data_IF_012903490542
#
_entry.id   IF_012903490542
#
_cell.length_a   1.000
_cell.length_b   1.000
_cell.length_c   1.000
_cell.angle_alpha   90.00
_cell.angle_beta   90.00
_cell.angle_gamma   90.00
#
_symmetry.space_group_name_H-M   'P 1'
#
loop_
_entity.id
_entity.type
_entity.pdbx_description
1 polymer ?
#
# COMPACT_ATOMS: atom_id res chain seq x y z
N UNK A 1 -23.31 5.28 -1.62
CA UNK A 1 -22.66 3.99 -0.64
C UNK A 1 -23.65 3.65 -0.09
N UNK A 2 -23.74 1.99 -0.35
CA UNK A 2 -24.37 0.99 0.29
C UNK A 2 -22.98 -0.61 0.71
N UNK A 3 -23.54 -0.70 2.12
CA UNK A 3 -23.13 -1.70 3.30
C UNK A 3 -23.24 -3.20 2.89
N UNK A 4 -22.47 -4.31 2.86
CA UNK A 4 -23.14 -5.79 2.52
C UNK A 4 -21.86 -6.09 3.63
N UNK A 5 -22.05 -6.75 4.80
CA UNK A 5 -21.35 -7.48 5.36
C UNK A 5 -19.89 -6.43 5.78
N UNK A 6 -19.21 -6.74 5.51
CA UNK A 6 -17.92 -5.82 6.20
C UNK A 6 -17.60 -4.96 4.75
N UNK A 7 -18.24 -4.73 3.75
CA UNK A 7 -18.26 -4.48 2.13
C UNK A 7 -18.85 -3.40 2.10
N UNK A 8 -18.18 -2.36 1.54
CA UNK A 8 -18.96 -1.02 1.02
C UNK A 8 -18.58 -0.85 -0.27
N UNK A 9 -19.79 -0.78 -0.98
CA UNK A 9 -20.10 -0.77 -2.17
C UNK A 9 -20.55 1.25 -2.74
N UNK A 10 -19.78 1.78 -3.86
CA UNK A 10 -19.57 3.10 -4.08
C UNK A 10 -20.26 2.98 -5.23
N UNK A 11 -21.47 3.56 -5.13
CA UNK A 11 -22.76 4.30 -6.60
C UNK A 11 -23.19 5.43 -6.00
N UNK A 12 -22.89 6.61 -6.82
CA UNK A 12 -21.76 6.16 -8.22
C UNK A 12 -20.35 6.17 -7.59
N UNK A 13 -19.26 5.40 -8.35
CA UNK A 13 -18.03 5.13 -7.74
C UNK A 13 -17.24 6.49 -7.47
N UNK A 14 -16.10 6.47 -6.55
CA UNK A 14 -15.07 7.43 -6.51
C UNK A 14 -14.08 7.35 -7.51
N UNK A 15 -13.44 8.30 -7.92
CA UNK A 15 -12.90 8.11 -9.28
C UNK A 15 -11.51 8.37 -8.83
N UNK A 16 -10.27 8.17 -9.32
CA UNK A 16 -9.11 8.04 -9.59
C UNK A 16 -9.03 9.25 -10.42
N UNK A 17 -8.40 10.54 -10.16
CA UNK A 17 -7.96 11.44 -11.07
C UNK A 17 -6.66 11.44 -11.33
N UNK A 18 -5.70 11.26 -10.33
CA UNK A 18 -3.99 11.14 -10.63
C UNK A 18 -3.34 10.02 -9.90
N UNK A 19 -2.71 9.99 -10.22
CA UNK A 19 -1.39 9.00 -9.28
C UNK A 19 0.10 9.25 -9.76
N UNK A 20 0.90 9.31 -8.89
CA UNK A 20 2.39 9.39 -8.74
C UNK A 20 3.27 8.80 -7.47
N UNK A 21 4.15 8.00 -8.24
CA UNK A 21 5.23 6.66 -7.58
C UNK A 21 6.73 7.58 -7.45
N UNK A 22 7.13 7.74 -6.02
CA UNK A 22 8.24 8.10 -5.98
C UNK A 22 9.18 6.97 -5.19
N UNK A 23 10.65 7.18 -5.73
CA UNK A 23 11.10 5.51 -5.48
C UNK A 23 12.77 6.09 -4.87
N UNK A 24 13.83 5.15 -4.16
CA UNK A 24 14.81 5.50 -3.72
C UNK A 24 15.54 4.58 -4.77
N UNK A 25 17.11 4.70 -4.50
CA UNK A 25 17.85 4.28 -5.66
C UNK A 25 18.07 2.62 -5.81
N UNK A 26 17.33 1.59 -4.90
CA UNK A 26 16.83 -0.11 -5.08
C UNK A 26 15.79 0.18 -5.98
N UNK A 27 14.69 0.57 -5.69
CA UNK A 27 13.51 0.70 -6.27
C UNK A 27 13.85 1.17 -7.48
N UNK A 28 14.20 2.26 -7.95
CA UNK A 28 14.71 2.55 -9.42
C UNK A 28 16.11 2.15 -10.26
N UNK A 29 16.47 0.72 -9.85
CA UNK A 29 17.08 -0.43 -10.08
C UNK A 29 16.47 -1.95 -10.58
N UNK A 30 15.30 -1.69 -9.84
CA UNK A 30 14.37 -2.71 -9.93
C UNK A 30 13.66 -3.08 -11.45
N UNK A 31 12.61 -4.11 -11.60
CA UNK A 31 11.83 -4.01 -12.94
C UNK A 31 10.67 -3.20 -12.81
N UNK A 32 10.46 -2.48 -11.99
CA UNK A 32 9.32 -1.38 -12.08
C UNK A 32 10.42 -0.36 -12.02
N UNK A 33 11.11 0.23 -11.59
CA UNK A 33 11.92 1.20 -11.83
C UNK A 33 11.63 2.52 -12.88
N UNK A 34 11.68 1.86 -13.77
CA UNK A 34 11.32 3.04 -15.21
C UNK A 34 10.06 3.60 -15.66
N UNK A 35 9.20 2.89 -14.32
CA UNK A 35 7.58 2.73 -14.32
C UNK A 35 7.53 4.37 -13.36
N UNK A 36 8.09 4.39 -12.41
CA UNK A 36 8.40 5.65 -11.34
C UNK A 36 8.09 6.77 -11.52
N UNK A 37 7.12 7.87 -11.34
CA UNK A 37 7.49 9.04 -11.68
C UNK A 37 9.05 9.67 -11.60
N UNK A 38 9.50 9.84 -10.49
CA UNK A 38 10.64 9.91 -9.92
C UNK A 38 11.85 8.61 -8.84
N UNK A 39 12.64 8.90 -9.40
CA UNK A 39 13.68 7.81 -8.33
C UNK A 39 15.11 8.73 -8.18
N UNK A 40 15.37 8.99 -6.87
CA UNK A 40 16.33 9.12 -6.28
C UNK A 40 17.47 8.93 -6.78
N UNK A 41 18.45 9.33 -6.64
CA UNK A 41 20.10 8.69 -6.81
C UNK A 41 20.77 8.82 -5.65
N UNK A 42 20.23 8.92 -4.23
CA UNK A 42 20.42 8.39 -3.04
C UNK A 42 19.67 8.47 -2.30
N UNK A 43 19.39 7.95 -0.92
CA UNK A 43 18.59 7.49 -0.46
C UNK A 43 17.77 8.77 0.72
N UNK A 44 18.72 9.33 1.13
CA UNK A 44 18.89 10.54 1.21
C UNK A 44 18.11 11.91 0.79
N UNK A 45 17.68 11.56 -0.38
CA UNK A 45 16.93 12.76 -1.33
C UNK A 45 17.53 13.92 -1.23
N UNK A 46 19.17 14.25 -1.18
CA UNK A 46 19.59 15.49 -0.84
C UNK A 46 19.42 16.13 1.05
N UNK A 47 18.58 15.18 1.39
CA UNK A 47 18.52 15.93 3.01
C UNK A 47 19.49 15.51 3.90
N UNK A 48 20.17 15.74 4.76
CA UNK A 48 20.87 15.39 6.36
C UNK A 48 20.24 14.29 6.59
N UNK A 49 19.24 13.75 7.35
CA UNK A 49 18.72 12.57 7.42
C UNK A 49 17.50 11.32 6.55
N UNK A 50 17.16 10.21 7.28
CA UNK A 50 16.75 9.84 6.17
C UNK A 50 15.18 9.65 6.63
N UNK A 51 14.77 10.39 7.88
CA UNK A 51 12.92 10.61 8.01
C UNK A 51 12.67 12.22 7.24
N UNK A 52 14.04 12.80 6.94
CA UNK A 52 13.96 14.09 6.19
C UNK A 52 14.07 13.18 4.57
N UNK A 53 14.86 12.83 4.37
CA UNK A 53 14.74 12.07 2.90
C UNK A 53 13.70 11.70 2.50
N UNK A 54 13.09 10.84 3.26
CA UNK A 54 11.83 9.96 3.53
C UNK A 54 10.08 11.43 3.78
N UNK A 55 10.32 12.32 3.87
CA UNK A 55 9.32 13.37 3.99
C UNK A 55 9.69 13.91 2.64
N UNK A 56 10.72 14.17 2.01
CA UNK A 56 11.07 14.66 0.63
C UNK A 56 10.26 14.31 -0.27
N UNK A 57 10.38 12.60 -0.01
CA UNK A 57 10.76 11.44 -0.96
C UNK A 57 8.65 12.33 -1.21
N UNK A 58 8.06 11.95 -0.14
CA UNK A 58 6.18 12.37 0.01
C UNK A 58 6.02 13.70 -0.43
N UNK A 59 6.62 14.56 -0.27
CA UNK A 59 6.85 15.83 -1.15
C UNK A 59 6.59 15.52 -2.61
N UNK A 60 8.05 15.18 -2.80
CA UNK A 60 8.04 14.71 -4.42
C UNK A 60 6.99 13.76 -5.23
N UNK A 61 6.44 12.82 -4.80
CA UNK A 61 5.54 11.74 -5.12
C UNK A 61 3.72 12.58 -4.94
N UNK A 62 3.42 13.62 -3.76
CA UNK A 62 2.58 14.25 -4.25
C UNK A 62 2.39 15.57 -5.00
N UNK A 63 3.65 16.32 -5.22
CA UNK A 63 3.88 16.94 -5.79
C UNK A 63 3.40 16.64 -7.64
N UNK A 64 4.01 15.47 -7.75
CA UNK A 64 3.83 14.46 -9.13
C UNK A 64 2.40 14.16 -9.49
N UNK A 65 1.64 13.85 -8.24
CA UNK A 65 0.35 13.37 -8.42
C UNK A 65 -0.72 15.26 -8.84
N UNK A 66 -0.08 15.57 -7.73
CA UNK A 66 -0.85 17.29 -8.03
C UNK A 66 -0.58 17.69 -9.42
N UNK A 67 0.95 17.71 -10.00
CA UNK A 67 1.05 17.75 -11.66
C UNK A 67 0.02 17.32 -12.63
N UNK A 68 -0.11 16.18 -12.62
CA UNK A 68 -0.70 15.52 -13.42
C UNK A 68 -1.78 15.71 -13.26
N UNK A 69 -2.57 16.22 -12.66
CA UNK A 69 -3.68 16.25 -12.42
C UNK A 69 -4.05 18.39 -12.89
N UNK A 70 -2.93 19.03 -12.98
CA UNK A 70 -3.15 20.23 -12.95
C UNK A 70 -3.69 21.37 -11.70
N UNK A 71 -3.47 20.11 -10.49
CA UNK A 71 -3.85 20.84 -9.16
C UNK A 71 -2.71 21.67 -8.34
N UNK A 72 -3.37 22.26 -7.32
CA UNK A 72 -2.52 22.90 -6.45
C UNK A 72 -3.36 22.25 -5.20
N UNK A 73 -2.49 22.48 -4.29
CA UNK A 73 -3.01 21.93 -2.56
C UNK A 73 -4.00 22.80 -1.77
N UNK A 74 -4.05 23.86 -2.88
CA UNK A 74 -5.64 24.43 -2.42
C UNK A 74 -6.96 24.02 -3.04
N UNK A 75 -6.70 22.87 -3.91
CA UNK A 75 -7.78 22.18 -4.30
C UNK A 75 -8.39 20.90 -4.16
N UNK A 76 -7.34 20.56 -3.08
CA UNK A 76 -7.57 19.50 -2.15
C UNK A 76 -8.36 19.78 -0.92
N UNK A 77 -9.19 19.25 -0.93
CA UNK A 77 -10.37 19.02 0.53
C UNK A 77 -9.89 18.31 1.92
N UNK A 78 -8.75 18.13 1.80
CA UNK A 78 -8.26 17.19 2.95
C UNK A 78 -7.32 15.76 2.31
N UNK A 79 -5.83 15.52 3.15
CA UNK A 79 -5.30 14.36 2.35
C UNK A 79 -5.50 13.55 3.75
N UNK A 80 -4.99 12.09 3.52
CA UNK A 80 -4.98 10.65 4.38
C UNK A 80 -3.88 10.08 3.81
N UNK A 81 -3.24 9.26 4.54
CA UNK A 81 -2.43 8.58 4.72
C UNK A 81 -0.93 8.45 6.13
N UNK A 82 -0.28 7.97 6.10
CA UNK A 82 0.76 7.83 7.04
C UNK A 82 2.30 6.97 6.15
N UNK A 83 3.33 7.11 7.05
CA UNK A 83 4.25 6.31 7.43
C UNK A 83 4.44 4.99 8.24
N UNK A 84 5.64 4.46 8.03
CA UNK A 84 5.61 3.29 9.22
C UNK A 84 6.31 3.94 10.76
N UNK A 85 6.98 5.56 10.51
CA UNK A 85 7.34 5.60 11.62
C UNK A 85 6.11 6.45 12.96
N UNK A 86 6.35 6.60 13.97
CA UNK A 86 5.89 6.75 15.28
C UNK A 86 5.18 7.98 14.89
N UNK A 87 4.03 7.79 14.88
CA UNK A 87 3.08 9.15 14.37
C UNK A 87 3.04 9.63 13.03
N UNK A 88 3.39 8.62 12.27
CA UNK A 88 3.71 9.12 11.03
C UNK A 88 4.54 10.16 10.82
N UNK A 89 5.38 10.50 11.40
CA UNK A 89 6.40 11.80 11.45
C UNK A 89 6.46 12.02 9.81
N UNK A 90 7.28 11.55 9.13
CA UNK A 90 7.63 11.86 7.88
C UNK A 90 6.25 12.67 7.58
N UNK A 91 5.19 11.55 7.27
CA UNK A 91 3.93 12.24 6.00
C UNK A 91 3.24 13.43 6.79
N UNK A 92 3.32 13.58 8.23
CA UNK A 92 2.95 14.82 9.33
C UNK A 92 3.87 15.86 8.74
N UNK A 93 5.02 15.94 8.62
CA UNK A 93 5.82 17.34 8.08
C UNK A 93 5.61 17.61 6.78
N UNK A 94 6.00 16.25 5.60
CA UNK A 94 5.17 16.81 4.23
C UNK A 94 3.90 17.61 4.28
N UNK A 95 2.99 17.12 4.62
CA UNK A 95 1.19 17.48 4.79
C UNK A 95 1.40 19.13 5.80
N UNK A 96 2.45 19.44 6.60
CA UNK A 96 2.45 20.42 7.02
C UNK A 96 3.12 21.77 5.90
N UNK A 97 4.23 20.81 5.07
CA UNK A 97 4.94 21.82 4.17
C UNK A 97 3.60 22.00 2.86
N UNK A 98 2.35 21.21 2.64
CA UNK A 98 1.68 21.11 1.45
C UNK A 98 0.71 22.42 2.32
N UNK A 99 0.26 22.25 3.77
CA UNK A 99 -0.69 23.39 3.86
C UNK A 99 -1.87 22.55 3.97
N UNK A 100 -2.18 21.26 3.54
CA UNK A 100 -3.43 20.44 3.78
C UNK A 100 -4.54 20.03 4.76
N UNK A 101 -5.57 19.83 5.10
CA UNK A 101 -6.18 19.36 6.26
C UNK A 101 -5.57 17.82 6.42
N UNK A 102 -5.56 17.39 7.47
CA UNK A 102 -4.45 15.64 7.13
C UNK A 102 -5.05 15.09 8.40
N UNK A 103 -5.39 13.90 7.91
CA UNK A 103 -5.80 12.58 8.95
C UNK A 103 -4.62 11.77 8.74
N UNK A 104 -3.67 11.64 9.46
CA UNK A 104 -2.70 10.62 9.89
C UNK A 104 -3.40 9.16 10.06
N UNK A 105 -2.91 8.37 9.50
CA UNK A 105 -2.98 7.18 9.41
C UNK A 105 -2.20 5.93 9.68
N UNK A 106 -2.18 5.22 10.71
CA UNK A 106 -0.89 4.32 11.19
C UNK A 106 -1.90 2.61 11.03
N UNK A 107 -1.84 2.75 9.85
CA UNK A 107 -2.39 0.84 9.30
C UNK A 107 -0.90 -0.21 9.25
N UNK A 108 0.05 0.38 9.47
CA UNK A 108 1.31 -0.41 9.30
C UNK A 108 1.80 -0.40 7.51
N UNK A 109 1.38 -1.52 7.13
CA UNK A 109 1.81 -1.45 5.78
C UNK A 109 1.09 -1.90 4.80
N UNK A 110 -0.73 -1.45 5.90
CA UNK A 110 -2.09 -1.33 4.97
C UNK A 110 -2.51 -0.11 4.85
N UNK A 111 -1.09 0.78 5.02
CA UNK A 111 -1.90 2.30 4.58
C UNK A 111 -2.36 2.95 3.94
N UNK A 112 -1.82 2.39 2.97
CA UNK A 112 -2.38 2.89 1.45
C UNK A 112 -3.46 2.65 0.66
N UNK A 113 -4.40 1.27 1.16
CA UNK A 113 -5.78 0.74 1.40
C UNK A 113 -6.70 1.66 2.18
N UNK A 114 -6.36 1.77 3.46
CA UNK A 114 -7.00 2.85 4.17
C UNK A 114 -7.29 3.57 3.68
N UNK A 115 -6.42 4.58 3.38
CA UNK A 115 -6.38 5.60 3.05
C UNK A 115 -6.95 5.79 1.97
N UNK A 116 -7.40 4.63 0.42
CA UNK A 116 -8.45 5.21 -0.12
C UNK A 116 -9.72 4.63 -0.26
N UNK A 117 -9.90 3.64 0.72
CA UNK A 117 -11.05 3.29 1.69
C UNK A 117 -11.43 4.63 2.22
N UNK A 118 -10.58 5.16 3.33
CA UNK A 118 -11.55 6.08 3.81
C UNK A 118 -11.60 7.34 3.14
N UNK A 119 -10.71 7.97 2.38
CA UNK A 119 -11.06 8.82 1.57
C UNK A 119 -12.57 8.77 0.48
N UNK A 120 -12.46 7.45 -0.17
CA UNK A 120 -13.27 7.26 -0.87
C UNK A 120 -14.94 7.20 -0.17
N UNK A 121 -14.99 6.69 1.53
CA UNK A 121 -15.97 6.90 2.04
C UNK A 121 -16.14 8.21 2.49
N UNK A 122 -15.50 8.79 2.76
CA UNK A 122 -15.72 10.71 2.93
C UNK A 122 -16.20 11.23 1.74
N UNK A 123 -15.97 11.27 0.59
CA UNK A 123 -15.98 12.03 -0.39
C UNK A 123 -17.12 11.36 -1.10
N UNK A 124 -17.71 10.09 -1.04
CA UNK A 124 -18.95 9.55 -1.16
C UNK A 124 -20.35 9.98 0.15
N UNK A 125 -19.45 10.70 0.88
CA UNK A 125 -20.16 11.11 2.07
C UNK A 125 -20.40 12.85 1.91
N UNK A 126 -19.81 12.89 1.39
CA UNK A 126 -19.66 14.72 0.49
C UNK A 126 -19.22 15.67 1.59
N UNK A 127 -18.00 14.83 2.62
CA UNK A 127 -17.37 15.63 2.96
C UNK A 127 -16.23 17.03 2.50
N UNK A 128 -16.22 16.50 0.99
CA UNK A 128 -14.98 17.07 0.04
C UNK A 128 -15.52 16.81 -1.00
N UNK A 129 -14.77 17.53 -2.23
CA UNK A 129 -14.67 17.23 -3.37
C UNK A 129 -13.43 16.20 -3.88
N UNK A 130 -11.87 17.06 -3.85
CA UNK A 130 -11.18 16.06 -3.40
C UNK A 130 -9.89 15.59 -2.89
N UNK A 131 -9.40 14.24 -2.81
CA UNK A 131 -8.87 13.63 -1.65
C UNK A 131 -7.41 13.38 -1.98
N UNK A 132 -6.72 13.38 -1.12
CA UNK A 132 -4.81 13.07 -1.42
C UNK A 132 -4.35 12.02 -0.37
N UNK A 133 -4.71 10.88 -1.29
CA UNK A 133 -4.68 9.18 -0.67
C UNK A 133 -2.66 8.93 -0.44
N UNK A 134 -2.39 8.66 0.71
CA UNK A 134 -0.58 8.59 0.22
C UNK A 134 -0.36 7.50 1.48
N UNK A 135 0.79 6.90 0.71
CA UNK A 135 1.75 6.27 1.88
C UNK A 135 3.02 5.94 1.35
N UNK A 136 3.75 5.67 2.68
CA UNK A 136 5.31 5.97 2.08
C UNK A 136 6.15 5.18 2.99
N UNK A 137 7.52 4.32 3.08
CA UNK A 137 8.06 3.94 3.69
C UNK A 137 9.34 4.21 3.00
N UNK A 138 10.31 3.86 4.03
CA UNK A 138 11.91 4.32 4.39
C UNK A 138 12.64 3.10 4.78
N UNK A 139 13.56 2.49 4.18
CA UNK A 139 13.91 1.40 4.04
C UNK A 139 15.07 1.55 5.75
N UNK A 140 16.12 2.68 5.44
CA UNK A 140 17.04 2.83 7.29
C UNK A 140 15.88 3.59 8.88
N UNK A 141 14.80 4.58 8.23
CA UNK A 141 14.35 5.34 8.78
C UNK A 141 13.44 4.05 9.97
N UNK A 142 12.55 2.88 8.94
CA UNK A 142 11.81 2.05 9.19
C UNK A 142 12.66 0.68 10.09
N UNK A 143 13.87 0.56 9.41
CA UNK A 143 14.47 -0.73 10.12
C UNK A 143 15.27 -0.16 11.47
N UNK A 144 15.89 1.02 11.48
CA UNK A 144 16.31 2.05 13.01
C UNK A 144 14.97 1.94 13.92
N UNK A 145 13.90 2.01 13.49
CA UNK A 145 12.89 2.00 14.41
C UNK A 145 12.56 0.23 14.79
N UNK A 146 12.29 -0.13 13.68
CA UNK A 146 11.13 -1.65 14.23
C UNK A 146 12.22 -2.71 14.54
N UNK A 147 13.50 -2.92 14.05
CA UNK A 147 14.41 -4.22 13.86
C UNK A 147 15.60 -3.76 14.88
N UNK A 148 17.06 -3.28 14.08
CA UNK A 148 18.44 -2.75 14.85
C UNK A 148 18.79 -1.85 14.45
N UNK A 149 19.18 -1.18 15.21
CA UNK A 149 20.74 -0.16 15.06
C UNK A 149 20.83 -0.32 13.72
N UNK A 150 20.61 0.46 12.60
CA UNK A 150 21.37 0.01 11.18
C UNK A 150 23.14 -0.72 11.32
N UNK A 151 23.52 0.15 12.31
CA UNK A 151 25.19 0.15 12.24
C UNK A 151 25.64 -1.30 12.93
N UNK A 152 24.17 -2.23 13.28
CA UNK A 152 25.09 -3.36 14.58
C UNK A 152 25.21 -4.44 13.20
N UNK A 153 24.40 -4.11 11.58
CA UNK A 153 24.78 -5.00 10.53
C UNK A 153 24.46 -6.57 10.76
N UNK A 154 23.29 -6.65 11.19
CA UNK A 154 22.93 -8.13 11.25
C UNK A 154 21.86 -9.02 9.88
N UNK A 155 22.62 -10.01 9.88
CA UNK A 155 22.43 -10.77 8.78
C UNK A 155 20.91 -10.88 8.98
N UNK A 156 20.08 -11.21 7.57
CA UNK A 156 18.92 -10.98 7.61
C UNK A 156 18.45 -12.91 6.98
N UNK A 157 17.48 -13.36 7.51
CA UNK A 157 17.38 -14.67 6.82
C UNK A 157 16.41 -14.60 5.79
N UNK A 158 16.51 -15.65 5.07
CA UNK A 158 15.69 -15.74 4.10
C UNK A 158 13.99 -15.23 3.58
N UNK A 159 13.57 -15.73 4.84
CA UNK A 159 12.09 -15.07 5.12
C UNK A 159 11.90 -13.38 4.91
N UNK A 160 13.12 -12.65 5.25
CA UNK A 160 13.08 -11.45 5.90
C UNK A 160 13.19 -10.68 4.62
N UNK A 161 12.01 -9.29 4.72
CA UNK A 161 11.62 -8.33 3.31
C UNK A 161 12.44 -7.31 3.75
N UNK A 162 12.61 -6.67 2.47
CA UNK A 162 13.42 -5.27 2.38
C UNK A 162 12.56 -4.22 2.31
N UNK A 163 12.36 -3.48 3.37
CA UNK A 163 11.51 -2.07 3.71
C UNK A 163 11.85 -1.18 2.52
N UNK A 164 10.66 -1.09 1.59
CA UNK A 164 10.86 -0.38 0.29
C UNK A 164 11.38 1.29 0.82
N UNK A 165 11.67 1.91 0.12
CA UNK A 165 12.52 3.03 0.23
C UNK A 165 11.70 3.93 -1.21
N UNK A 166 9.90 3.64 -0.94
CA UNK A 166 8.89 4.23 -1.54
C UNK A 166 7.73 5.45 -1.44
N UNK A 167 7.24 5.87 -2.15
CA UNK A 167 5.80 6.58 -1.80
C UNK A 167 5.16 6.52 -2.96
N UNK A 168 3.87 6.28 -2.54
CA UNK A 168 2.37 6.41 -3.73
C UNK A 168 1.47 7.59 -3.26
N UNK A 169 0.75 8.39 -4.14
CA UNK A 169 0.19 8.96 -3.99
C UNK A 169 -0.90 9.14 -4.88
N UNK A 170 -2.28 9.39 -4.54
CA UNK A 170 -3.22 9.10 -5.31
C UNK A 170 -4.02 10.43 -5.06
N UNK A 171 -4.77 10.81 -6.09
CA UNK A 171 -5.54 12.20 -5.96
C UNK A 171 -7.08 11.22 -6.49
N UNK A 172 -7.91 11.60 -5.63
CA UNK A 172 -9.45 11.05 -5.62
C UNK A 172 -10.03 11.85 -5.83
N UNK A 173 -11.26 11.92 -6.35
CA UNK A 173 -12.37 13.16 -6.48
C UNK A 173 -13.66 12.23 -7.10
N UNK A 174 -14.67 13.31 -6.88
CA UNK A 174 -15.95 13.01 -6.79
C UNK A 174 -16.82 12.88 -8.85
N UNK A 175 -15.81 13.24 -9.21
CA UNK A 175 -16.00 13.65 -11.01
C UNK A 175 -15.80 12.13 -11.71
N UNK A 176 -16.68 12.12 -12.78
CA UNK A 176 -16.52 10.65 -13.72
C UNK A 176 -14.89 10.63 -14.23
N UNK A 177 -14.10 10.01 -13.99
CA UNK A 177 -12.36 9.64 -14.64
C UNK A 177 -12.98 8.11 -15.17
N UNK A 178 -11.41 7.91 -15.51
CA UNK A 178 -11.07 6.49 -16.64
C UNK A 178 -11.06 5.45 -15.48
N UNK A 179 -11.13 5.64 -13.78
CA UNK A 179 -10.98 4.55 -13.33
C UNK A 179 -11.83 4.99 -11.88
N UNK A 180 -12.79 3.81 -11.73
CA UNK A 180 -13.16 3.74 -10.52
C UNK A 180 -13.40 2.78 -9.25
N UNK A 181 -12.93 3.73 -7.98
CA UNK A 181 -13.19 2.81 -6.96
C UNK A 181 -15.01 2.52 -6.63
N UNK A 182 -15.33 1.20 -6.80
CA UNK A 182 -16.09 0.51 -7.13
C UNK A 182 -16.34 0.04 -5.75
N UNK A 183 -15.98 -0.56 -4.57
CA UNK A 183 -16.04 -0.99 -3.36
C UNK A 183 -14.47 -0.98 -2.53
N UNK A 184 -15.35 -1.28 -1.11
CA UNK A 184 -14.28 -1.29 -0.13
C UNK A 184 -14.20 -2.36 0.96
N UNK A 185 -13.60 -3.57 1.71
CA UNK A 185 -13.70 -4.30 2.34
C UNK A 185 -12.87 -3.77 3.69
N UNK A 186 -13.33 -3.58 4.70
CA UNK A 186 -12.79 -3.22 5.52
C UNK A 186 -12.36 -4.40 6.45
N UNK A 187 -10.94 -4.84 6.47
CA UNK A 187 -10.34 -5.86 7.18
C UNK A 187 -10.64 -5.82 8.56
N UNK A 188 -10.34 -7.02 9.17
CA UNK A 188 -10.63 -7.56 10.21
C UNK A 188 -8.78 -7.51 11.01
N UNK A 189 -8.33 -7.48 12.34
CA UNK A 189 -7.07 -7.74 12.57
C UNK A 189 -7.36 -9.89 12.61
N UNK A 190 -6.24 -10.24 12.60
CA UNK A 190 -6.12 -11.81 12.80
C UNK A 190 -4.80 -12.17 13.52
N UNK A 191 -4.87 -12.94 14.25
CA UNK A 191 -3.11 -13.48 14.61
C UNK A 191 -3.00 -14.77 14.72
N UNK A 192 -2.11 -15.24 13.61
CA UNK A 192 -1.53 -16.62 13.90
C UNK A 192 -0.46 -16.63 14.19
N UNK A 193 -0.13 -16.15 15.57
CA UNK A 193 0.46 -16.66 16.49
C UNK A 193 2.13 -16.44 16.13
N UNK A 194 2.53 -16.04 15.12
CA UNK A 194 4.01 -15.39 14.43
C UNK A 194 4.14 -14.78 15.72
N UNK A 195 5.61 -14.92 15.93
CA UNK A 195 6.44 -14.02 16.75
C UNK A 195 7.67 -13.39 16.25
N UNK A 196 7.92 -14.06 15.09
CA UNK A 196 9.23 -13.74 14.67
C UNK A 196 8.98 -12.72 13.45
N UNK A 197 9.81 -11.70 14.23
CA UNK A 197 9.86 -10.01 13.70
C UNK A 197 10.28 -10.33 12.08
N UNK A 198 11.12 -11.58 11.75
CA UNK A 198 11.69 -11.82 10.58
C UNK A 198 11.13 -12.08 9.58
N UNK A 199 9.51 -12.45 9.82
CA UNK A 199 8.79 -13.82 8.94
C UNK A 199 7.42 -12.93 8.87
N UNK A 200 7.47 -11.40 8.69
CA UNK A 200 6.19 -10.54 8.32
C UNK A 200 5.27 -11.05 7.59
N UNK A 201 5.72 -12.01 6.53
CA UNK A 201 4.92 -12.53 5.12
C UNK A 201 3.72 -13.38 6.01
N UNK A 202 4.20 -13.81 6.92
CA UNK A 202 3.33 -15.01 7.63
C UNK A 202 2.70 -14.59 8.48
N UNK A 203 3.09 -13.61 8.92
CA UNK A 203 1.99 -12.72 10.38
C UNK A 203 0.77 -11.95 9.49
N UNK A 204 0.81 -11.79 8.21
CA UNK A 204 -0.06 -11.08 7.51
C UNK A 204 -0.79 -11.90 6.65
N UNK A 205 -0.46 -13.03 5.88
CA UNK A 205 -1.17 -13.87 4.92
C UNK A 205 -2.79 -14.39 5.45
N UNK A 206 -2.67 -14.62 6.81
CA UNK A 206 -4.05 -15.03 7.11
C UNK A 206 -5.41 -13.73 7.10
N UNK A 207 -4.74 -12.59 7.52
CA UNK A 207 -5.73 -11.48 7.19
C UNK A 207 -6.10 -10.98 6.25
N UNK A 208 -4.63 -11.19 5.03
CA UNK A 208 -5.13 -10.79 3.47
C UNK A 208 -6.09 -12.46 3.29
N UNK A 209 -6.03 -13.39 3.50
CA UNK A 209 -7.04 -14.52 2.86
C UNK A 209 -8.42 -14.59 3.40
N UNK A 210 -8.38 -14.21 4.32
CA UNK A 210 -9.87 -13.37 5.45
C UNK A 210 -10.61 -12.15 4.68
N UNK A 211 -9.90 -11.36 4.35
CA UNK A 211 -10.32 -10.06 3.96
C UNK A 211 -10.90 -10.30 2.51
N UNK A 212 -9.89 -10.98 1.63
CA UNK A 212 -10.19 -12.08 0.52
C UNK A 212 -12.08 -11.98 0.46
N UNK A 213 -11.97 -13.77 1.16
CA UNK A 213 -13.27 -14.17 1.38
C UNK A 213 -13.88 -13.77 1.68
N UNK A 214 -13.96 -12.54 2.76
CA UNK A 214 -15.35 -12.02 3.14
C UNK A 214 -15.99 -11.02 1.77
N UNK A 215 -14.59 -10.75 1.15
CA UNK A 215 -15.05 -9.61 -0.15
C UNK A 215 -16.25 -10.30 -1.06
N UNK A 216 -15.31 -11.74 -1.17
CA UNK A 216 -15.74 -12.79 -2.19
C UNK A 216 -17.35 -13.22 -1.67
N UNK A 217 -17.16 -13.40 -0.66
CA UNK A 217 -18.73 -13.64 0.42
C UNK A 217 -19.46 -12.99 0.03
N UNK A 218 -19.33 -11.10 0.19
CA UNK A 218 -20.31 -9.90 0.33
C UNK A 218 -20.71 -9.68 -0.47
N UNK A 219 -19.20 -9.85 -2.29
CA UNK A 219 -20.10 -9.18 -3.22
C UNK A 219 -20.48 -9.99 -4.40
N UNK A 220 -20.06 -11.25 -3.68
CA UNK A 220 -21.32 -13.03 -4.79
C UNK A 220 -20.46 -13.13 -6.14
N UNK A 221 -19.28 -12.08 -5.98
CA UNK A 221 -17.96 -12.56 -7.05
C UNK A 221 -17.20 -13.76 -6.80
N UNK A 222 -16.16 -14.36 -7.53
CA UNK A 222 -15.60 -14.91 -7.81
C UNK A 222 -13.83 -14.69 -7.89
N UNK A 223 -12.71 -15.33 -8.05
CA UNK A 223 -11.25 -14.82 -8.30
C UNK A 223 -11.60 -14.70 -10.39
N UNK A 224 -12.38 -15.34 -10.61
CA UNK A 224 -12.46 -14.92 -12.28
C UNK A 224 -12.74 -14.43 -12.76
N UNK A 225 -13.39 -13.22 -12.27
CA UNK A 225 -14.23 -12.10 -12.61
C UNK A 225 -13.16 -10.98 -12.68
N UNK A 226 -11.69 -11.00 -12.28
CA UNK A 226 -10.74 -10.00 -12.15
C UNK A 226 -9.56 -10.79 -12.87
N UNK A 227 -9.03 -9.23 -13.88
CA UNK A 227 -7.79 -9.35 -14.48
C UNK A 227 -6.59 -9.45 -13.53
N UNK A 228 -6.73 -8.95 -12.24
CA UNK A 228 -5.65 -9.08 -11.23
C UNK A 228 -6.10 -8.96 -9.51
N UNK A 229 -5.54 -9.82 -9.05
CA UNK A 229 -5.93 -9.80 -7.73
C UNK A 229 -4.38 -9.50 -6.79
N UNK A 230 -4.33 -7.79 -6.23
CA UNK A 230 -2.70 -7.67 -5.52
C UNK A 230 -2.79 -7.69 -4.54
N UNK A 231 -2.17 -8.44 -3.23
CA UNK A 231 -1.93 -8.48 -2.25
C UNK A 231 -0.72 -6.88 -1.81
N UNK A 232 -0.56 -6.39 -0.75
CA UNK A 232 -0.25 -5.31 -0.76
C UNK A 232 2.36 -5.80 -0.37
N UNK A 233 2.44 -6.48 0.41
CA UNK A 233 3.57 -7.15 1.32
C UNK A 233 3.79 -8.39 1.87
N UNK A 234 3.18 -9.41 1.10
CA UNK A 234 3.12 -10.34 1.91
C UNK A 234 4.59 -11.41 1.53
N UNK A 235 5.01 -10.72 -0.01
CA UNK A 235 6.40 -11.10 -0.70
C UNK A 235 6.19 -12.65 -1.06
N UNK A 236 7.47 -13.52 -1.00
CA UNK A 236 7.09 -14.92 -1.50
C UNK A 236 6.76 -15.73 -0.51
N UNK A 237 6.63 -15.93 0.75
CA UNK A 237 6.42 -16.59 1.80
C UNK A 237 4.90 -16.59 2.08
N UNK A 238 4.54 -14.92 2.44
CA UNK A 238 3.09 -14.84 2.61
C UNK A 238 2.26 -15.09 1.43
N UNK A 239 2.72 -14.62 0.09
CA UNK A 239 2.23 -15.31 -0.91
C UNK A 239 1.49 -16.77 -1.41
N UNK A 240 2.79 -17.64 -0.96
CA UNK A 240 2.77 -19.30 -1.17
C UNK A 240 1.42 -19.80 0.00
N UNK A 241 1.58 -19.23 1.18
CA UNK A 241 0.88 -19.17 2.66
C UNK A 241 -1.34 -18.68 1.28
N UNK A 242 -1.33 -17.50 1.50
CA UNK A 242 -2.13 -16.86 0.82
C UNK A 242 -2.79 -18.05 -0.31
N UNK A 243 -1.91 -18.56 -0.97
CA UNK A 243 -2.30 -19.55 -2.08
C UNK A 243 -3.15 -20.98 -1.60
N UNK A 244 -1.86 -21.39 -0.75
CA UNK A 244 -1.89 -22.32 -0.03
C UNK A 244 -3.37 -22.47 0.75
N UNK A 245 -3.79 -21.62 1.83
CA UNK A 245 -4.93 -21.28 2.22
C UNK A 245 -6.53 -21.28 1.13
N UNK A 246 -6.25 -20.68 0.05
CA UNK A 246 -7.46 -21.07 -1.18
C UNK A 246 -7.54 -22.31 -1.64
N UNK A 247 -6.61 -23.20 -1.55
CA UNK A 247 -6.38 -24.01 -1.96
C UNK A 247 -7.17 -25.08 -1.37
N UNK A 248 -6.96 -25.17 0.17
CA UNK A 248 -7.55 -25.68 1.29
C UNK A 248 -9.30 -25.49 1.00
N UNK A 249 -9.59 -24.55 0.58
CA UNK A 249 -11.40 -24.26 0.11
C UNK A 249 -11.19 -24.92 -0.99
N UNK A 250 -10.63 -25.11 -2.20
CA UNK A 250 -11.01 -25.60 -3.38
C UNK A 250 -10.90 -24.41 -4.18
N UNK A 251 -10.06 -23.31 -4.03
CA UNK A 251 -10.40 -22.52 -4.55
C UNK A 251 -8.82 -21.94 -5.58
N UNK A 252 -8.31 -22.27 -6.63
CA UNK A 252 -7.36 -21.34 -7.42
C UNK A 252 -7.45 -20.36 -7.79
N UNK A 253 -6.43 -19.67 -7.28
CA UNK A 253 -6.26 -18.19 -7.71
C UNK A 253 -5.58 -18.41 -8.81
N UNK A 254 -4.23 -18.92 -9.14
CA UNK A 254 -4.33 -18.89 -10.71
C UNK A 254 -2.97 -17.58 -10.89
N UNK A 255 -2.81 -17.35 -12.36
CA UNK A 255 -1.84 -16.28 -12.55
C UNK A 255 -2.41 -14.86 -12.11
N UNK A 256 -3.52 -14.46 -12.22
CA UNK A 256 -4.17 -13.32 -11.58
C UNK A 256 -3.84 -12.87 -10.13
N UNK A 257 -3.19 -14.06 -9.41
CA UNK A 257 -2.92 -13.21 -7.99
C UNK A 257 -1.65 -13.41 -7.52
N UNK A 258 -0.72 -11.82 -7.30
CA UNK A 258 0.16 -11.36 -6.78
C UNK A 258 0.16 -10.52 -6.24
N UNK A 259 1.59 -10.65 -5.89
CA UNK A 259 1.89 -9.88 -4.38
C UNK A 259 2.99 -8.63 -4.71
N UNK A 260 2.74 -7.63 -4.32
CA UNK A 260 3.47 -5.86 -4.67
C UNK A 260 4.53 -6.16 -4.36
N UNK A 261 5.29 -7.09 -3.11
CA UNK A 261 6.53 -7.69 -2.69
C UNK A 261 7.22 -8.07 -3.44
N UNK A 262 6.58 -9.19 -4.40
CA UNK A 262 7.11 -9.89 -5.24
C UNK A 262 7.74 -8.85 -6.49
N UNK A 263 7.25 -7.96 -6.67
CA UNK A 263 6.88 -7.28 -8.47
C UNK A 263 7.94 -6.34 -7.95
N UNK A 264 8.64 -5.66 -7.09
CA UNK A 264 9.34 -4.65 -6.87
C UNK A 264 10.42 -4.81 -7.02
N UNK A 265 11.07 -6.03 -6.63
CA UNK A 265 12.39 -6.28 -6.87
C UNK A 265 13.03 -7.83 -7.47
N UNK A 266 13.95 -7.76 -8.01
CA UNK A 266 14.36 -9.02 -8.95
C UNK A 266 15.32 -9.72 -7.38
N UNK A 267 15.77 -11.03 -7.89
CA UNK A 267 16.71 -11.83 -7.36
C UNK A 267 18.00 -11.28 -7.71
N UNK A 268 18.48 -10.57 -8.18
CA UNK A 268 19.91 -9.83 -7.92
C UNK A 268 19.95 -9.06 -7.01
N UNK A 269 18.91 -8.06 -6.33
CA UNK A 269 18.33 -7.00 -5.30
C UNK A 269 19.03 -7.63 -4.36
N UNK A 270 19.53 -8.71 -3.76
CA UNK A 270 19.12 -9.33 -2.06
C UNK A 270 18.19 -8.38 -1.36
N UNK A 271 17.17 -8.48 -2.16
CA UNK A 271 15.54 -8.39 -1.06
C UNK A 271 15.37 -9.87 -0.16
N UNK A 272 15.62 -10.58 -0.48
CA UNK A 272 15.45 -12.11 0.03
C UNK A 272 14.20 -12.30 0.22
N UNK A 273 12.77 -12.40 0.68
CA UNK A 273 11.29 -12.99 0.47
C UNK A 273 10.89 -11.63 -0.60
N UNK A 274 11.65 -10.40 -0.59
CA UNK A 274 10.56 -9.70 -1.54
C UNK A 274 10.53 -8.30 -1.01
N UNK A 275 10.01 -7.27 -1.26
CA UNK A 275 9.84 -5.90 -0.84
C UNK A 275 8.61 -6.22 0.66
N UNK A 276 9.06 -5.07 1.53
CA UNK A 276 8.05 -4.91 2.39
C UNK A 276 7.81 -3.51 2.66
N UNK A 277 6.75 -2.90 3.68
CA UNK A 277 6.10 -1.67 4.14
C UNK A 277 5.25 -0.80 3.41
N UNK A 278 4.34 0.00 3.36
CA UNK A 278 3.23 0.61 3.23
C UNK A 278 3.53 1.57 1.84
N UNK A 279 4.91 1.84 1.59
CA UNK A 279 5.23 2.39 0.58
C UNK A 279 5.32 1.15 -0.82
N UNK A 280 5.72 0.09 -0.11
CA UNK A 280 5.90 -1.02 -1.74
C UNK A 280 4.63 -1.15 -2.26
N UNK A 281 3.42 -1.59 -1.70
CA UNK A 281 2.35 -1.49 -2.52
C UNK A 281 1.59 0.05 -3.04
N UNK A 282 1.75 0.80 -2.30
CA UNK A 282 1.01 2.27 -2.89
C UNK A 282 2.59 2.71 -4.34
N UNK A 283 3.61 2.06 -4.08
CA UNK A 283 4.43 2.61 -5.04
C UNK A 283 3.69 2.03 -6.43
N UNK A 284 4.22 0.45 -6.32
CA UNK A 284 3.40 -0.37 -7.20
C UNK A 284 1.97 -0.10 -8.06
N UNK A 285 1.35 0.05 -6.53
CA UNK A 285 -0.13 1.14 -7.02
C UNK A 285 -0.30 1.70 -8.44
N UNK A 286 0.58 2.86 -8.08
CA UNK A 286 0.66 4.00 -8.39
C UNK A 286 1.16 3.99 -10.14
N UNK A 287 2.69 3.25 -9.91
CA UNK A 287 3.47 2.72 -11.39
C UNK A 287 3.38 2.14 -12.24
N UNK A 288 2.70 1.29 -11.70
CA UNK A 288 2.00 -0.10 -12.62
C UNK A 288 0.56 -0.53 -12.54
N UNK A 289 -0.33 -0.80 -11.42
CA UNK A 289 -1.68 -1.05 -11.30
C UNK A 289 -2.55 -0.27 -11.82
N UNK A 290 -2.52 1.31 -11.93
CA UNK A 290 -3.57 2.19 -11.94
C UNK A 290 -3.29 2.57 -13.41
N UNK A 291 -1.87 2.90 -14.05
CA UNK A 291 -1.61 2.59 -15.30
C UNK A 291 -1.90 1.59 -16.26
N UNK A 292 -1.82 0.59 -15.77
CA UNK A 292 -2.45 -0.33 -16.81
C UNK A 292 -3.90 -0.47 -16.62
N UNK A 293 -4.84 -0.16 -15.96
CA UNK A 293 -6.28 -0.09 -15.74
C UNK A 293 -6.77 1.44 -16.64
N UNK A 294 -5.73 2.22 -16.60
CA UNK A 294 -6.27 3.70 -17.69
C UNK A 294 -5.39 3.17 -19.12
N UNK A 295 -4.94 2.30 -19.32
CA UNK A 295 -4.67 2.28 -20.78
C UNK A 295 -5.27 1.05 -21.10
N UNK A 296 -6.12 0.36 -20.23
CA UNK A 296 -7.46 -0.57 -20.72
C UNK A 296 -6.67 -1.80 -20.62
N UNK A 297 -5.44 -2.37 -20.32
CA UNK A 297 -4.80 -3.66 -20.20
C UNK A 297 -5.72 -4.42 -19.70
N UNK A 298 -5.94 -3.87 -18.19
CA UNK A 298 -6.63 -4.61 -17.23
C UNK A 298 -8.49 -3.79 -17.10
N UNK A 299 -9.44 -4.45 -16.82
CA UNK A 299 -10.52 -4.10 -16.60
C UNK A 299 -10.89 -3.59 -15.20
N UNK A 300 -10.67 -4.76 -14.39
CA UNK A 300 -10.94 -5.04 -13.08
C UNK A 300 -10.07 -5.72 -12.17
N UNK A 301 -9.49 -5.17 -11.36
CA UNK A 301 -8.45 -5.77 -10.29
C UNK A 301 -9.00 -5.03 -8.63
N UNK A 302 -8.61 -6.33 -7.64
CA UNK A 302 -8.81 -6.16 -6.23
C UNK A 302 -7.17 -5.56 -5.96
N UNK A 303 -7.16 -4.91 -5.05
CA UNK A 303 -5.95 -4.15 -4.91
C UNK A 303 -6.23 -4.70 -2.49
N UNK A 304 -4.83 -5.14 -2.17
CA UNK A 304 -5.43 -5.44 -0.70
C UNK A 304 -3.53 -5.08 -0.30
N UNK A 305 -4.26 -3.85 0.85
CA UNK A 305 -3.14 -3.47 1.76
C UNK A 305 -2.84 -4.09 2.91
N UNK A 306 -1.87 -4.84 3.03
CA UNK A 306 -1.77 -5.79 3.73
C UNK A 306 -0.91 -5.47 5.16
N UNK A 307 -1.12 -5.39 6.09
CA UNK A 307 -0.23 -5.02 7.37
C UNK A 307 0.50 -6.02 8.60
N UNK A 308 1.22 -6.00 9.07
CA UNK A 308 2.14 -6.70 10.14
C UNK A 308 1.56 -5.37 11.16
N UNK A 309 1.12 -5.74 12.77
CA UNK A 309 0.80 -4.72 13.64
C UNK A 309 1.75 -5.00 14.57
N UNK A 310 3.03 -4.63 14.03
CA UNK A 310 4.42 -5.02 14.94
C UNK A 310 4.61 -3.61 16.00
N UNK A 311 4.84 -3.71 16.97
CA UNK A 311 5.46 -2.54 18.00
C UNK A 311 6.91 -3.77 18.36
N UNK A 312 8.02 -2.59 18.34
CA UNK A 312 9.47 -3.47 18.94
C UNK A 312 8.83 -3.85 20.72
N UNK A 313 7.94 -2.96 21.00
CA UNK A 313 7.67 -2.78 22.74
C UNK A 313 7.00 -4.23 22.85
N UNK A 314 5.36 -4.59 22.08
CA UNK A 314 4.99 -5.69 22.31
C UNK A 314 6.16 -6.89 21.44
N UNK A 315 6.65 -7.02 20.79
CA UNK A 315 7.35 -7.73 20.28
C UNK A 315 8.73 -8.60 21.51
N UNK A 316 9.39 -7.31 22.03
CA UNK A 316 10.43 -7.68 23.02
C UNK A 316 9.38 -8.13 24.41
N UNK A 317 8.29 -8.37 24.52
CA UNK A 317 7.78 -8.84 25.87
C UNK A 317 7.28 -10.07 25.60
N UNK A 318 7.14 -10.92 24.23
CA UNK A 318 7.09 -11.87 23.89
C UNK A 318 5.63 -12.43 22.49
N UNK A 319 4.73 -11.03 22.61
CA UNK A 319 3.60 -10.52 21.62
C UNK A 319 3.97 -11.21 20.38
N UNK A 320 2.72 -11.99 19.58
CA UNK A 320 2.42 -12.19 18.61
C UNK A 320 2.60 -10.95 17.68
N UNK A 321 2.64 -11.32 16.33
CA UNK A 321 2.34 -9.75 15.33
C UNK A 321 0.97 -10.04 14.66
N UNK A 322 0.06 -9.57 15.22
CA UNK A 322 -1.20 -9.54 14.15
C UNK A 322 -1.09 -8.90 13.04
N UNK A 323 -1.80 -9.56 12.03
CA UNK A 323 -1.86 -8.66 10.83
C UNK A 323 -3.45 -8.06 10.39
N UNK A 324 -3.45 -7.32 9.79
CA UNK A 324 -4.45 -6.38 8.85
C UNK A 324 -4.36 -6.50 7.48
N UNK A 325 -5.58 -6.62 6.78
CA UNK A 325 -5.96 -5.98 5.48
C UNK A 325 -7.32 -5.70 4.82
N UNK A 326 -7.10 -4.59 4.49
CA UNK A 326 -8.00 -3.87 3.78
C UNK A 326 -8.34 -3.95 2.43
N UNK A 327 -9.12 -3.63 1.33
CA UNK A 327 -9.63 -4.12 -0.18
C UNK A 327 -10.26 -3.20 -0.85
N UNK A 328 -9.52 -3.10 -1.59
CA UNK A 328 -10.44 -2.10 -2.84
C UNK A 328 -10.53 -2.46 -4.02
N UNK A 329 -11.53 -2.28 -4.35
CA UNK A 329 -11.83 -2.66 -5.97
C UNK A 329 -11.80 -1.74 -6.60
N UNK A 330 -10.95 -1.72 -8.15
CA UNK A 330 -10.31 -0.77 -8.87
C UNK A 330 -10.99 -1.25 -10.40
N UNK A 331 -11.90 -0.49 -11.29
CA UNK A 331 -12.38 -0.75 -12.61
C UNK A 331 -12.07 0.26 -13.64
N UNK A 332 -11.94 -0.05 -14.31
CA UNK A 332 -11.42 0.97 -15.61
C UNK A 332 -12.98 0.99 -16.24
N UNK A 333 -13.68 1.92 -16.33
CA UNK A 333 -14.59 2.87 -17.07
C UNK A 333 -14.33 3.22 -18.19
N UNK A 334 -15.89 2.86 -18.65
CA UNK A 334 -16.09 3.73 -20.72
C UNK A 334 -16.01 5.43 -20.61
#
# INVERSE_FOLDING_TARGET
MKRRGDTLFFDPPVWVESCAAAGGTKEGQGPLGPLFDYTARENRFGCRTWEQGERKMVETACAHALNKAELSPADLSFALGGDLLNQCISTSFAMRALGVPYLGLYGACSTMAESLLLGSALLSGGFGGRALCLASSHFCSAERQYRYPLEYGGQRPPCAQWTATACGAVVLCGEKKRIGITAATVGRIYDPGVTDSANMGAAMAQSAYETLRTFFQDSGQRPEDFDGIYTGDLASVGEALVRQLFRQDGVELGARYQDCGTLLYDETQDAHAGASGCGCSAAVLCCRLLPELARGEKGRILFCGTGALMSPVSANQGESIPGICHLIRLEAMA
#
